data_IF_158105280665
#
_entry.id   IF_158105280665
#
_cell.length_a   1.000
_cell.length_b   1.000
_cell.length_c   1.000
_cell.angle_alpha   90.00
_cell.angle_beta   90.00
_cell.angle_gamma   90.00
#
_symmetry.space_group_name_H-M   'P 1'
#
loop_
_entity.id
_entity.type
_entity.pdbx_description
1 polymer ?
#
# COMPACT_ATOMS: atom_id res chain seq x y z
N UNK A 1 -15.58 15.63 9.73
CA UNK A 1 -14.34 14.61 10.42
C UNK A 1 -14.06 13.88 9.76
N UNK A 2 -12.94 13.64 8.83
CA UNK A 2 -12.08 12.47 8.22
C UNK A 2 -11.44 11.63 8.84
N UNK A 3 -12.54 10.62 9.17
CA UNK A 3 -12.35 9.60 10.59
C UNK A 3 -10.35 8.79 9.93
N UNK A 4 -9.62 8.84 10.72
CA UNK A 4 -8.22 8.81 10.61
C UNK A 4 -8.71 6.74 10.59
N UNK A 5 -8.65 6.11 9.48
CA UNK A 5 -8.45 4.86 9.01
C UNK A 5 -7.17 4.15 10.05
N UNK A 6 -7.22 2.52 10.83
CA UNK A 6 -6.48 1.88 11.07
C UNK A 6 -5.97 1.37 10.25
N UNK A 7 -4.77 0.93 10.25
CA UNK A 7 -3.78 0.18 10.00
C UNK A 7 -4.17 -1.11 9.18
N UNK A 8 -5.43 -2.07 9.96
CA UNK A 8 -6.22 -2.96 9.81
C UNK A 8 -7.29 -2.77 8.25
N UNK A 9 -8.12 -1.59 8.82
CA UNK A 9 -8.69 -0.75 7.86
C UNK A 9 -8.44 -0.70 6.75
N UNK A 10 -7.02 0.24 6.68
CA UNK A 10 -6.67 0.34 5.19
C UNK A 10 -6.25 -0.90 4.15
N UNK A 11 -5.41 -2.31 5.08
CA UNK A 11 -4.66 -3.21 4.60
C UNK A 11 -6.16 -3.82 3.96
N UNK A 12 -7.47 -4.31 4.67
CA UNK A 12 -8.68 -4.49 4.54
C UNK A 12 -9.02 -4.06 2.94
N UNK A 13 -9.28 -2.77 2.73
CA UNK A 13 -9.60 -1.63 1.73
C UNK A 13 -8.70 -2.01 0.63
N UNK A 14 -7.39 -1.98 1.00
CA UNK A 14 -6.86 -2.63 -0.22
C UNK A 14 -6.48 -4.16 -0.97
N UNK A 15 -7.08 -4.75 -0.53
CA UNK A 15 -6.83 -5.80 -0.50
C UNK A 15 -8.74 -6.47 -1.07
N UNK A 16 -9.16 -5.72 -0.59
CA UNK A 16 -10.59 -5.80 -0.98
C UNK A 16 -11.02 -5.04 -2.67
N UNK A 17 -10.03 -3.69 -2.61
CA UNK A 17 -10.33 -2.87 -4.12
C UNK A 17 -9.16 -3.69 -4.97
N UNK A 18 -8.10 -4.32 -4.18
CA UNK A 18 -7.32 -5.22 -5.32
C UNK A 18 -8.22 -6.56 -6.04
N UNK A 19 -8.87 -7.53 -5.10
CA UNK A 19 -9.96 -8.26 -5.87
C UNK A 19 -10.94 -7.75 -6.06
N UNK A 20 -11.56 -6.40 -6.15
CA UNK A 20 -12.90 -6.25 -6.95
C UNK A 20 -11.92 -6.40 -8.37
N UNK A 21 -10.96 -5.44 -8.52
CA UNK A 21 -10.61 -5.55 -9.48
C UNK A 21 -9.78 -6.88 -10.07
N UNK A 22 -9.68 -7.56 -9.66
CA UNK A 22 -9.30 -9.41 -10.60
C UNK A 22 -11.08 -9.89 -10.81
N UNK A 23 -11.73 -9.57 -10.38
CA UNK A 23 -12.92 -10.00 -10.21
C UNK A 23 -13.45 -9.46 -11.69
N UNK A 24 -13.16 -8.54 -11.67
CA UNK A 24 -13.43 -7.60 -13.12
C UNK A 24 -12.44 -8.13 -14.44
N UNK A 25 -11.56 -9.30 -14.52
CA UNK A 25 -10.49 -9.57 -15.09
C UNK A 25 -8.83 -8.77 -15.40
N UNK A 26 -9.40 -7.78 -14.67
CA UNK A 26 -7.80 -7.60 -14.91
C UNK A 26 -6.76 -7.81 -14.53
N UNK A 27 -5.30 -7.55 -15.22
CA UNK A 27 -4.41 -8.35 -15.00
C UNK A 27 -3.79 -8.14 -13.54
N UNK A 28 -2.52 -8.39 -12.84
CA UNK A 28 -2.30 -7.94 -11.33
C UNK A 28 -1.67 -6.63 -11.70
N UNK A 29 -1.33 -6.16 -12.94
CA UNK A 29 -0.57 -5.20 -12.88
C UNK A 29 -1.28 -3.97 -13.17
N UNK A 30 -2.55 -3.81 -13.83
CA UNK A 30 -3.48 -3.48 -13.91
C UNK A 30 -4.57 -3.20 -12.81
N UNK A 31 -5.18 -4.21 -11.94
CA UNK A 31 -5.44 -4.30 -10.60
C UNK A 31 -4.41 -3.98 -9.95
N UNK A 32 -3.70 -3.54 -9.39
CA UNK A 32 -2.19 -2.58 -8.62
C UNK A 32 -2.75 -1.32 -9.22
N UNK A 33 -2.53 -1.07 -10.20
CA UNK A 33 -2.48 0.53 -10.51
C UNK A 33 -4.03 1.17 -10.32
N UNK A 34 -5.03 0.17 -10.36
CA UNK A 34 -5.93 0.57 -10.35
C UNK A 34 -6.37 0.97 -8.96
N UNK A 35 -6.10 0.01 -8.10
CA UNK A 35 -5.98 -0.02 -6.46
C UNK A 35 -5.68 1.31 -6.35
N UNK A 36 -4.12 1.26 -6.58
CA UNK A 36 -3.21 2.79 -6.27
C UNK A 36 -3.60 4.09 -6.42
N UNK A 37 -4.12 4.17 -7.61
CA UNK A 37 -5.06 5.25 -8.02
C UNK A 37 -6.18 5.63 -7.22
N UNK A 38 -6.92 4.34 -6.91
CA UNK A 38 -8.41 4.80 -5.80
C UNK A 38 -7.97 5.17 -4.46
N UNK A 39 -7.01 4.78 -3.80
CA UNK A 39 -6.94 4.69 -2.87
C UNK A 39 -5.48 6.13 -2.65
N UNK A 40 -5.73 6.73 -3.66
CA UNK A 40 -4.50 8.29 -3.41
C UNK A 40 -4.87 9.10 -2.31
N UNK A 41 -6.29 9.69 -2.41
CA UNK A 41 -7.16 10.15 -1.60
C UNK A 41 -6.97 9.19 -0.11
N UNK A 42 -6.75 8.21 -0.24
CA UNK A 42 -6.55 7.82 1.43
C UNK A 42 -4.69 8.37 1.82
N UNK A 43 -4.10 7.85 1.04
CA UNK A 43 -2.69 8.15 0.92
C UNK A 43 -2.33 9.11 1.38
N UNK A 44 -3.50 10.78 1.42
CA UNK A 44 -3.22 12.06 1.04
C UNK A 44 -3.51 12.45 2.67
N UNK A 45 -4.33 11.36 3.48
CA UNK A 45 -4.82 11.69 4.75
C UNK A 45 -3.88 11.72 6.05
N UNK A 46 -2.77 11.17 5.69
CA UNK A 46 -1.79 11.11 6.45
C UNK A 46 -0.71 9.93 6.79
N UNK A 47 0.42 9.80 7.50
CA UNK A 47 2.00 9.27 7.19
C UNK A 47 1.36 7.31 7.40
N UNK A 48 0.73 7.29 8.32
CA UNK A 48 0.07 5.74 8.52
C UNK A 48 -0.50 5.30 6.97
N UNK A 49 -1.51 6.38 6.56
CA UNK A 49 -2.52 5.75 5.45
C UNK A 49 -1.28 5.38 4.46
N UNK A 50 -0.76 6.70 4.19
CA UNK A 50 0.32 6.44 3.04
C UNK A 50 1.57 5.40 3.17
N UNK A 51 1.69 4.90 4.23
CA UNK A 51 2.73 3.99 4.46
C UNK A 51 2.07 2.71 4.18
N UNK A 52 0.86 2.46 5.06
CA UNK A 52 -0.03 0.82 4.53
C UNK A 52 0.02 0.75 3.09
N UNK A 53 -0.40 1.84 2.28
CA UNK A 53 -0.83 1.26 0.90
C UNK A 53 0.69 1.34 -0.12
N UNK A 54 1.38 1.93 0.12
CA UNK A 54 2.84 1.85 -0.63
C UNK A 54 3.27 0.91 -0.01
N UNK A 55 3.94 0.12 1.18
CA UNK A 55 4.32 -1.03 1.23
C UNK A 55 2.94 -2.06 0.92
N UNK A 56 1.72 -2.40 0.96
CA UNK A 56 1.32 -3.15 0.54
C UNK A 56 1.06 -3.72 -0.83
N UNK A 57 1.28 -2.15 -1.83
CA UNK A 57 1.73 -2.12 -2.85
C UNK A 57 2.83 -2.94 -3.35
N UNK A 58 3.57 -2.23 -2.81
CA UNK A 58 5.09 -2.65 -3.24
C UNK A 58 5.50 -4.30 -2.65
N UNK A 59 4.51 -5.15 -1.94
CA UNK A 59 4.81 -6.60 -1.76
C UNK A 59 4.00 -7.07 -2.64
N UNK A 60 3.04 -6.57 -3.40
CA UNK A 60 2.51 -7.52 -4.77
C UNK A 60 3.08 -7.38 -5.92
N UNK A 61 3.86 -5.93 -6.22
CA UNK A 61 4.62 -5.47 -7.21
C UNK A 61 5.90 -6.56 -6.96
N UNK A 62 6.19 -6.99 -5.61
CA UNK A 62 7.92 -7.82 -5.76
C UNK A 62 7.59 -8.98 -6.17
N UNK A 63 6.02 -9.50 -5.99
CA UNK A 63 5.84 -10.85 -6.70
C UNK A 63 5.68 -11.25 -7.81
N UNK A 64 6.07 -9.81 -8.21
CA UNK A 64 5.68 -9.81 -9.92
C UNK A 64 7.46 -10.27 -10.63
N UNK A 65 7.62 -11.38 -10.85
CA UNK A 65 9.15 -11.35 -11.71
C UNK A 65 9.66 -10.01 -12.78
N UNK A 66 9.13 -10.01 -13.58
CA UNK A 66 9.29 -9.32 -14.59
C UNK A 66 9.09 -7.93 -14.46
N UNK A 67 8.39 -7.70 -13.27
CA UNK A 67 7.82 -5.90 -12.65
C UNK A 67 9.17 -5.89 -12.00
N UNK A 68 10.17 -6.86 -11.03
CA UNK A 68 10.45 -6.23 -9.91
C UNK A 68 11.80 -5.73 -10.57
N UNK A 69 12.24 -6.36 -11.48
CA UNK A 69 13.87 -6.26 -12.30
C UNK A 69 13.71 -4.73 -13.35
N UNK A 70 12.18 -4.17 -13.28
CA UNK A 70 12.31 -2.82 -13.46
C UNK A 70 11.91 -1.64 -12.60
N UNK A 71 11.52 -1.82 -11.64
CA UNK A 71 10.81 -1.12 -10.94
C UNK A 71 11.98 -1.13 -9.19
N UNK A 72 12.18 -2.00 -8.51
CA UNK A 72 13.11 -2.14 -7.63
C UNK A 72 13.26 -1.05 -7.05
N UNK A 73 14.19 -0.24 -8.06
CA UNK A 73 15.21 1.32 -7.98
C UNK A 73 14.05 2.08 -7.34
N UNK A 74 13.15 2.36 -8.16
CA UNK A 74 11.64 3.05 -7.76
C UNK A 74 10.60 2.58 -6.34
N UNK A 75 10.35 1.59 -6.28
CA UNK A 75 10.18 0.94 -5.27
C UNK A 75 10.68 1.22 -3.72
N UNK A 76 12.43 1.13 -3.94
CA UNK A 76 13.21 1.30 -2.96
C UNK A 76 13.02 2.97 -2.40
N UNK A 77 12.74 3.55 -3.43
CA UNK A 77 12.74 5.07 -3.17
C UNK A 77 11.92 5.60 -2.46
N UNK A 78 10.18 4.92 -3.30
CA UNK A 78 9.38 5.15 -2.28
C UNK A 78 8.96 4.57 -0.86
N UNK A 79 9.53 3.54 -0.19
CA UNK A 79 9.77 2.88 0.61
C UNK A 79 10.95 4.06 1.61
N UNK A 80 11.96 4.40 1.04
CA UNK A 80 12.85 5.80 1.78
C UNK A 80 11.75 6.98 2.25
N UNK A 81 10.71 7.16 1.78
CA UNK A 81 10.26 8.43 1.77
C UNK A 81 9.00 8.18 2.64
N UNK A 82 9.47 6.86 3.82
CA UNK A 82 8.18 7.10 4.90
C UNK A 82 8.76 6.83 6.05
N UNK A 83 7.92 7.77 7.14
CA UNK A 83 8.49 8.48 8.21
C UNK A 83 8.68 7.21 8.98
N UNK A 84 9.18 5.67 8.85
CA UNK A 84 9.18 4.94 9.60
C UNK A 84 9.32 4.99 11.60
N UNK A 85 9.72 6.65 12.12
CA UNK A 85 9.81 6.88 13.14
C UNK A 85 8.05 7.38 13.70
N UNK A 86 7.49 7.84 12.52
CA UNK A 86 6.58 8.45 13.12
C UNK A 86 5.46 7.25 13.44
N UNK A 87 5.39 6.35 12.25
CA UNK A 87 4.35 4.87 12.40
C UNK A 87 5.40 4.08 13.65
N UNK A 88 5.82 3.95 14.04
CA UNK A 88 6.29 3.38 15.55
C UNK A 88 5.31 3.44 16.81
N UNK A 89 5.09 5.26 16.76
CA UNK A 89 3.80 6.19 17.71
C UNK A 89 2.71 5.76 17.47
N UNK A 90 2.49 5.26 15.88
CA UNK A 90 0.53 5.21 16.00
C UNK A 90 0.17 4.00 15.92
N UNK A 91 1.70 2.61 15.51
CA UNK A 91 1.10 1.30 15.37
C UNK A 91 1.68 0.54 17.02
N UNK A 92 0.43 -0.42 17.07
CA UNK A 92 0.96 -1.60 18.21
C UNK A 92 2.56 -2.38 17.95
N UNK A 93 3.46 -2.85 18.74
CA UNK A 93 5.04 -3.31 18.38
C UNK A 93 4.20 -4.57 17.57
N UNK A 94 3.58 -4.92 17.47
CA UNK A 94 3.25 -6.24 16.91
C UNK A 94 2.98 -5.70 15.10
N UNK A 95 1.73 -4.81 15.22
CA UNK A 95 1.58 -4.14 13.84
C UNK A 95 2.97 -3.39 13.18
N UNK A 96 3.59 -3.16 13.73
CA UNK A 96 5.68 -2.29 13.32
C UNK A 96 6.03 -3.18 12.51
N UNK A 97 6.04 -4.37 13.50
CA UNK A 97 7.25 -5.29 12.95
C UNK A 97 6.68 -6.46 11.89
N UNK A 98 5.37 -6.31 11.57
CA UNK A 98 5.02 -6.87 10.10
C UNK A 98 5.29 -6.49 8.70
#
# INVERSE_FOLDING_TARGET
MSQKLTYEEITDLFDETFQEYKDKNLSNLEALAKTYEDLELIMSKGDLEKATVLIRYCELVLKQPYVFYKSKDYLLQYLNEIDYDSLEQELSSIQYQD
#
